data_IF_629362179053
#
_entry.id   IF_629362179053
#
_cell.length_a   1.000
_cell.length_b   1.000
_cell.length_c   1.000
_cell.angle_alpha   90.00
_cell.angle_beta   90.00
_cell.angle_gamma   90.00
#
_symmetry.space_group_name_H-M   'P 1'
#
loop_
_entity.id
_entity.type
_entity.pdbx_description
1 polymer ?
#
# COMPACT_ATOMS: atom_id res chain seq x y z
N UNK A 1 -69.76 32.70 12.23
CA UNK A 1 -68.42 31.28 12.67
C UNK A 1 -68.88 30.45 11.78
N UNK A 2 -67.57 30.36 11.04
CA UNK A 2 -66.51 29.38 10.93
C UNK A 2 -67.48 27.70 11.30
N UNK A 3 -66.73 27.10 9.98
CA UNK A 3 -66.12 26.46 9.57
C UNK A 3 -65.86 26.03 8.07
N UNK A 4 -64.27 25.76 7.03
CA UNK A 4 -64.08 25.88 5.87
C UNK A 4 -64.15 24.01 5.17
N UNK A 5 -64.37 24.71 4.03
CA UNK A 5 -64.14 23.81 2.78
C UNK A 5 -62.86 22.99 2.95
N UNK A 6 -63.41 21.71 3.03
CA UNK A 6 -62.57 20.50 3.09
C UNK A 6 -62.00 20.06 1.39
N UNK A 7 -60.51 20.78 0.85
CA UNK A 7 -60.22 20.44 -0.41
C UNK A 7 -59.03 19.40 -0.02
N UNK A 8 -59.29 17.98 -0.51
CA UNK A 8 -58.11 17.45 -0.26
C UNK A 8 -57.08 17.02 -1.07
N UNK A 9 -56.11 18.19 -0.76
CA UNK A 9 -55.38 18.05 -1.80
C UNK A 9 -54.36 17.15 -1.93
N UNK A 10 -54.72 15.59 -2.59
CA UNK A 10 -53.56 14.52 -2.63
C UNK A 10 -51.89 15.09 -2.94
N UNK A 11 -51.32 15.93 -2.12
CA UNK A 11 -49.57 16.29 -2.08
C UNK A 11 -48.82 14.49 -2.45
N UNK A 12 -48.78 14.04 -3.52
CA UNK A 12 -47.82 13.21 -4.12
C UNK A 12 -46.45 13.57 -3.38
N UNK A 13 -46.26 13.16 -2.55
CA UNK A 13 -44.41 13.45 -2.40
C UNK A 13 -44.09 12.35 -2.97
N UNK A 14 -43.45 12.99 -4.01
CA UNK A 14 -42.13 12.64 -4.79
C UNK A 14 -40.89 12.36 -3.67
N UNK A 15 -40.96 11.13 -3.30
CA UNK A 15 -39.25 10.96 -2.37
C UNK A 15 -39.17 10.67 -3.97
N UNK A 16 -38.24 11.20 -4.41
CA UNK A 16 -37.01 11.17 -5.05
C UNK A 16 -35.96 10.56 -4.10
N UNK A 17 -35.97 9.23 -4.28
CA UNK A 17 -35.39 8.10 -3.41
C UNK A 17 -33.96 8.75 -4.28
N UNK A 18 -32.84 8.80 -3.09
CA UNK A 18 -31.11 9.38 -3.61
C UNK A 18 -31.53 7.88 -4.27
N UNK A 19 -31.12 7.61 -5.64
CA UNK A 19 -31.24 6.65 -6.02
C UNK A 19 -29.34 6.82 -5.74
N UNK A 20 -28.56 6.55 -4.91
CA UNK A 20 -27.42 6.29 -5.07
C UNK A 20 -26.81 5.39 -5.33
N UNK A 21 -26.12 5.89 -6.30
CA UNK A 21 -25.38 4.75 -7.25
C UNK A 21 -24.63 3.68 -6.45
N UNK A 22 -25.28 2.68 -5.62
CA UNK A 22 -24.99 1.89 -4.81
C UNK A 22 -24.27 0.76 -5.55
N UNK A 23 -23.03 0.86 -6.64
CA UNK A 23 -22.08 0.14 -6.67
C UNK A 23 -20.79 0.10 -5.84
N UNK A 24 -20.76 -1.20 -5.44
CA UNK A 24 -19.80 -1.38 -4.44
C UNK A 24 -17.98 -1.22 -4.85
N UNK A 25 -18.06 -1.14 -6.02
CA UNK A 25 -16.71 -0.95 -6.62
C UNK A 25 -16.79 1.33 -7.02
N UNK A 26 -17.77 1.59 -6.59
CA UNK A 26 -17.80 3.15 -6.76
C UNK A 26 -17.83 3.61 -8.40
N UNK A 27 -17.79 4.64 -8.02
CA UNK A 27 -18.01 5.53 -9.50
C UNK A 27 -16.22 4.69 -10.56
N UNK A 28 -16.73 4.14 -11.92
CA UNK A 28 -16.06 3.75 -12.90
C UNK A 28 -14.85 4.73 -13.30
N UNK A 29 -13.84 5.61 -12.41
CA UNK A 29 -12.90 6.53 -12.53
C UNK A 29 -12.02 5.76 -11.55
N UNK A 30 -10.81 5.18 -11.82
CA UNK A 30 -9.75 5.26 -11.32
C UNK A 30 -9.49 6.46 -10.47
N UNK A 31 -9.15 7.03 -8.94
CA UNK A 31 -8.89 8.22 -8.34
C UNK A 31 -8.05 8.50 -9.29
N UNK A 32 -8.10 10.33 -9.70
CA UNK A 32 -6.65 10.47 -9.91
C UNK A 32 -6.22 11.25 -8.75
N UNK A 33 -5.05 10.65 -7.79
CA UNK A 33 -4.56 10.28 -6.87
C UNK A 33 -3.14 11.59 -7.23
N UNK A 34 -2.57 12.67 -6.76
CA UNK A 34 -1.59 13.21 -7.06
C UNK A 34 -0.41 12.50 -6.68
N UNK A 35 0.37 13.30 -7.70
CA UNK A 35 1.53 12.15 -8.23
C UNK A 35 2.66 13.50 -7.91
N UNK A 36 4.09 12.90 -7.58
CA UNK A 36 5.08 13.61 -7.91
C UNK A 36 6.48 12.70 -8.68
N UNK A 37 7.29 12.84 -10.17
CA UNK A 37 7.77 12.58 -10.37
C UNK A 37 9.15 13.13 -9.92
N UNK A 38 10.41 12.32 -9.23
CA UNK A 38 11.94 12.76 -8.74
C UNK A 38 12.58 13.24 -10.24
N UNK A 39 13.26 14.40 -9.84
CA UNK A 39 14.13 14.70 -10.82
C UNK A 39 15.40 14.52 -10.65
N UNK A 40 16.01 14.19 -9.64
CA UNK A 40 17.20 13.82 -8.98
C UNK A 40 16.84 13.09 -7.82
N UNK A 41 18.28 11.52 -7.81
CA UNK A 41 18.47 11.04 -6.43
C UNK A 41 18.25 11.63 -5.59
N UNK A 42 16.93 10.67 -4.37
CA UNK A 42 16.90 11.91 -3.24
C UNK A 42 16.26 10.92 -2.13
N UNK A 43 16.10 11.30 -1.11
CA UNK A 43 15.75 10.03 0.19
C UNK A 43 13.91 10.51 0.30
N UNK A 44 13.51 9.37 0.41
CA UNK A 44 12.30 9.86 0.56
C UNK A 44 11.81 8.65 1.82
N UNK A 45 11.00 8.65 2.91
CA UNK A 45 10.51 7.41 3.97
C UNK A 45 12.19 7.03 4.01
N UNK A 46 13.21 7.48 4.39
CA UNK A 46 14.27 7.14 4.61
C UNK A 46 14.96 5.81 3.58
N UNK A 47 14.92 5.97 2.31
CA UNK A 47 14.95 4.95 1.15
C UNK A 47 15.45 6.38 0.23
N UNK A 48 16.83 5.76 -0.14
CA UNK A 48 17.35 6.55 -1.31
C UNK A 48 17.13 5.77 -3.04
N UNK A 49 16.03 6.66 -3.70
CA UNK A 49 15.22 6.36 -4.41
C UNK A 49 16.03 7.29 -6.28
N UNK A 50 16.17 6.48 -7.30
CA UNK A 50 16.42 7.03 -8.43
C UNK A 50 15.84 8.46 -8.59
N UNK A 51 16.21 9.26 -9.68
CA UNK A 51 15.53 10.16 -10.68
C UNK A 51 14.47 9.17 -11.47
N UNK A 52 13.60 10.26 -11.55
CA UNK A 52 12.15 9.09 -12.29
C UNK A 52 11.00 8.38 -11.53
N UNK A 53 11.72 8.39 -10.34
CA UNK A 53 10.73 7.62 -9.27
C UNK A 53 9.35 8.63 -9.17
N UNK A 54 7.52 7.25 -9.12
CA UNK A 54 6.78 7.93 -9.24
C UNK A 54 6.47 7.82 -7.72
N UNK A 55 6.07 9.24 -6.91
CA UNK A 55 5.82 9.60 -5.43
C UNK A 55 4.06 9.38 -5.32
N UNK A 56 3.47 8.57 -5.20
CA UNK A 56 2.11 8.78 -5.16
C UNK A 56 1.49 9.28 -3.42
N UNK A 57 0.50 10.36 -3.93
CA UNK A 57 0.14 10.74 -2.23
C UNK A 57 -1.54 9.81 -2.02
N UNK A 58 -2.33 10.16 -0.84
CA UNK A 58 -3.62 10.36 -0.69
C UNK A 58 -4.27 11.82 -1.72
N UNK A 59 -5.60 11.59 -1.44
CA UNK A 59 -6.17 12.61 -2.30
C UNK A 59 -6.29 13.58 -0.82
N UNK A 60 -5.88 14.70 -1.07
CA UNK A 60 -6.26 15.69 -0.18
C UNK A 60 -6.29 17.42 -0.72
N UNK A 61 -7.15 18.20 -0.21
CA UNK A 61 -7.19 19.50 -0.40
C UNK A 61 -6.91 20.22 -1.92
N UNK A 62 -7.68 19.33 -2.38
CA UNK A 62 -7.82 19.39 -4.56
C UNK A 62 -6.61 18.85 -5.15
N UNK A 63 -6.13 18.63 -4.35
CA UNK A 63 -4.52 17.85 -5.09
C UNK A 63 -4.89 16.78 -5.96
N UNK A 64 -4.37 16.60 -7.24
CA UNK A 64 -4.73 15.52 -8.50
C UNK A 64 -3.87 15.87 -8.99
N UNK A 65 -3.60 14.33 -9.92
CA UNK A 65 -2.51 14.52 -11.16
C UNK A 65 -0.78 14.94 -10.55
N UNK A 66 -0.38 15.33 -11.92
CA UNK A 66 1.09 15.49 -11.73
C UNK A 66 1.54 16.92 -10.84
N UNK A 67 2.39 16.65 -10.09
CA UNK A 67 2.70 18.15 -9.30
C UNK A 67 3.88 18.43 -9.54
N UNK A 68 3.96 19.72 -9.41
CA UNK A 68 5.43 20.25 -9.62
C UNK A 68 6.62 20.32 -8.77
N UNK A 69 5.93 20.18 -7.39
CA UNK A 69 6.77 19.57 -6.38
C UNK A 69 6.53 18.53 -5.40
N UNK A 70 7.20 18.77 -4.79
CA UNK A 70 6.85 17.46 -3.43
C UNK A 70 6.38 17.79 -2.85
N UNK A 71 5.13 16.43 -1.99
CA UNK A 71 4.23 17.09 -1.21
C UNK A 71 4.60 16.33 0.10
N UNK A 72 3.74 16.73 1.36
CA UNK A 72 4.35 16.11 2.70
C UNK A 72 4.65 14.49 2.81
N UNK A 73 5.50 14.34 2.80
CA UNK A 73 5.68 12.69 3.12
C UNK A 73 4.74 11.88 4.00
N UNK A 74 4.14 12.24 5.04
CA UNK A 74 2.99 11.61 5.68
C UNK A 74 1.76 11.47 4.70
N UNK A 75 1.98 12.08 4.41
CA UNK A 75 0.89 11.63 2.67
C UNK A 75 0.79 10.78 1.42
N UNK A 76 2.44 10.07 2.14
CA UNK A 76 2.87 9.46 0.77
C UNK A 76 2.20 7.88 1.15
N UNK A 77 1.67 7.51 -0.28
CA UNK A 77 0.85 5.93 -0.20
C UNK A 77 1.72 5.42 -0.73
N UNK A 78 2.46 5.41 -1.72
CA UNK A 78 3.78 5.18 -3.02
C UNK A 78 4.78 5.09 -3.31
N UNK A 79 5.55 4.40 -3.28
CA UNK A 79 7.00 5.07 -3.64
C UNK A 79 7.07 4.12 -5.05
N UNK A 80 6.62 4.04 -6.77
CA UNK A 80 7.59 3.02 -7.57
C UNK A 80 8.59 3.70 -8.19
N UNK A 81 9.34 2.84 -8.73
CA UNK A 81 10.66 3.03 -9.36
C UNK A 81 10.75 3.03 -10.58
N UNK A 82 10.89 4.26 -11.61
CA UNK A 82 11.06 3.75 -12.76
C UNK A 82 11.08 2.13 -13.34
N UNK A 83 10.50 1.91 -14.63
CA UNK A 83 10.80 0.71 -15.17
C UNK A 83 12.43 0.13 -15.22
N UNK A 84 12.38 -1.13 -15.21
CA UNK A 84 13.78 -1.40 -15.18
C UNK A 84 14.62 -1.18 -14.18
N UNK A 85 14.64 -0.34 -13.02
CA UNK A 85 15.25 0.19 -11.62
C UNK A 85 14.79 -0.16 -10.80
N UNK A 86 15.87 -0.60 -9.76
CA UNK A 86 15.39 -1.97 -8.62
C UNK A 86 16.29 -0.66 -7.39
N UNK A 87 15.49 -0.83 -5.71
CA UNK A 87 16.51 -0.45 -4.65
C UNK A 87 16.69 -1.93 -3.92
N UNK A 88 17.76 -2.32 -3.18
CA UNK A 88 18.22 -3.14 -2.73
C UNK A 88 17.12 -2.88 -1.21
N UNK A 89 16.24 -3.89 -1.20
CA UNK A 89 15.26 -3.88 0.22
C UNK A 89 15.78 -5.65 0.65
N UNK A 90 16.78 -5.63 2.00
CA UNK A 90 17.06 -6.44 2.42
C UNK A 90 17.58 -8.27 1.59
N UNK A 91 18.32 -7.34 0.65
CA UNK A 91 19.14 -8.08 -0.32
C UNK A 91 18.17 -8.64 -1.72
N UNK A 92 17.07 -7.96 -1.45
CA UNK A 92 15.92 -8.46 -2.40
C UNK A 92 16.08 -6.89 -3.48
N UNK A 93 16.25 -7.05 -4.55
CA UNK A 93 15.52 -6.01 -5.74
C UNK A 93 13.93 -5.75 -5.39
N UNK A 94 13.69 -4.80 -5.45
CA UNK A 94 12.25 -4.29 -5.01
C UNK A 94 12.06 -3.13 -5.91
N UNK A 95 10.52 -2.79 -6.60
CA UNK A 95 10.23 -1.96 -7.64
C UNK A 95 9.46 -1.36 -7.12
N UNK A 96 8.50 -1.46 -5.73
CA UNK A 96 7.58 -0.50 -5.13
C UNK A 96 7.45 -0.79 -3.61
N UNK A 97 7.01 -0.14 -3.52
CA UNK A 97 6.41 -0.29 -1.76
C UNK A 97 5.22 0.89 -1.71
N UNK A 98 4.39 0.02 -1.36
CA UNK A 98 3.07 1.05 -1.07
C UNK A 98 2.53 0.79 0.33
N UNK A 99 2.02 1.95 0.70
CA UNK A 99 1.22 1.97 2.45
C UNK A 99 -0.15 0.91 2.14
N UNK A 100 -0.30 -0.01 3.19
CA UNK A 100 -1.44 -0.65 3.68
C UNK A 100 -2.97 0.16 3.37
N UNK A 101 -3.61 -0.61 2.05
CA UNK A 101 -5.06 0.43 2.16
C UNK A 101 -6.39 0.54 3.78
N UNK A 102 -5.89 -0.55 4.25
CA UNK A 102 -6.51 0.00 5.57
C UNK A 102 -5.97 0.87 6.39
N UNK A 103 -6.39 1.72 6.76
CA UNK A 103 -5.54 2.62 7.60
C UNK A 103 -5.17 2.17 9.13
N UNK A 104 -6.31 1.57 9.30
CA UNK A 104 -5.58 0.50 10.92
C UNK A 104 -4.85 -0.44 10.95
N UNK A 105 -4.20 -0.21 9.71
CA UNK A 105 -2.83 -1.53 9.75
C UNK A 105 -1.50 -0.49 9.40
N UNK A 106 -0.78 -0.80 10.47
CA UNK A 106 0.39 0.34 10.25
C UNK A 106 1.50 -0.61 9.59
N UNK A 107 2.08 -0.65 8.30
CA UNK A 107 2.55 -1.19 7.38
C UNK A 107 3.04 -0.90 5.70
N UNK A 108 3.31 -1.81 5.13
CA UNK A 108 3.39 -1.48 3.74
C UNK A 108 3.29 -3.05 3.13
N UNK A 109 3.26 -2.60 1.53
CA UNK A 109 3.37 -3.96 0.90
C UNK A 109 4.71 -3.48 0.13
N UNK A 110 5.75 -4.88 -0.07
CA UNK A 110 6.92 -4.28 -0.72
C UNK A 110 6.90 -5.68 -2.15
N UNK A 111 7.16 -4.62 -3.26
CA UNK A 111 6.99 -5.38 -4.62
C UNK A 111 8.55 -5.69 -4.87
N UNK A 112 8.88 -7.26 -5.12
CA UNK A 112 9.51 -7.45 -5.78
C UNK A 112 10.01 -8.25 -6.80
N UNK A 113 11.62 -7.53 -7.68
CA UNK A 113 11.61 -8.13 -8.90
C UNK A 113 13.17 -8.78 -8.75
N UNK A 114 12.10 -10.42 -8.70
CA UNK A 114 12.97 -12.08 -8.54
C UNK A 114 13.91 -12.18 -9.21
N UNK A 115 13.46 -11.76 -10.60
CA UNK A 115 13.93 -11.68 -12.17
C UNK A 115 15.04 -11.00 -12.13
N UNK A 116 15.34 -10.16 -11.49
CA UNK A 116 16.43 -9.02 -11.62
C UNK A 116 17.30 -9.88 -10.10
N UNK A 117 17.35 -11.24 -9.57
CA UNK A 117 17.88 -11.70 -8.27
C UNK A 117 18.45 -12.65 -8.88
N UNK A 118 20.12 -12.78 -8.49
CA UNK A 118 20.78 -13.81 -9.36
C UNK A 118 20.81 -15.09 -8.18
N UNK A 119 21.18 -16.26 -8.61
CA UNK A 119 20.98 -16.97 -7.69
C UNK A 119 22.21 -17.05 -6.76
N UNK A 120 23.15 -16.66 -6.68
CA UNK A 120 24.34 -16.85 -5.80
C UNK A 120 23.83 -15.66 -4.43
N UNK A 121 22.83 -14.77 -5.06
CA UNK A 121 22.44 -14.01 -3.62
C UNK A 121 21.12 -14.11 -3.10
N UNK A 122 20.70 -15.23 -3.56
CA UNK A 122 19.38 -15.79 -2.77
C UNK A 122 19.72 -16.71 -1.51
N UNK A 123 19.15 -15.46 -0.61
CA UNK A 123 18.74 -16.56 1.19
C UNK A 123 17.84 -17.19 1.03
N UNK A 124 17.58 -17.80 2.42
CA UNK A 124 16.34 -18.38 2.66
C UNK A 124 15.01 -17.48 2.29
N UNK A 125 15.35 -16.45 3.27
CA UNK A 125 14.74 -14.92 2.97
C UNK A 125 13.58 -14.98 1.76
N UNK A 126 14.74 -14.45 0.70
CA UNK A 126 14.44 -14.37 -0.48
C UNK A 126 14.00 -15.38 -1.18
N UNK A 127 14.00 -16.91 -1.02
CA UNK A 127 13.28 -18.05 -1.60
C UNK A 127 12.44 -18.19 -1.04
N UNK A 128 11.89 -17.59 -0.09
CA UNK A 128 10.34 -17.82 0.82
C UNK A 128 9.56 -17.00 0.77
N UNK A 129 9.87 -15.95 0.30
CA UNK A 129 8.94 -14.95 0.05
C UNK A 129 9.22 -15.01 -1.46
N UNK A 130 9.49 -15.47 -3.23
CA UNK A 130 9.65 -15.91 -4.26
C UNK A 130 8.78 -16.56 -4.05
N UNK A 131 8.80 -17.74 -3.05
CA UNK A 131 7.51 -18.75 -3.13
C UNK A 131 6.15 -18.23 -2.45
N UNK A 132 5.96 -17.18 -2.48
CA UNK A 132 4.42 -16.56 -2.37
C UNK A 132 3.97 -16.28 -4.14
N UNK A 133 5.15 -15.90 -4.85
CA UNK A 133 4.37 -15.42 -6.17
C UNK A 133 4.03 -13.94 -6.43
N UNK A 134 3.96 -13.04 -5.27
CA UNK A 134 3.41 -11.88 -4.94
C UNK A 134 4.43 -11.10 -3.68
N UNK A 135 3.50 -9.75 -3.28
CA UNK A 135 3.85 -9.01 -2.20
C UNK A 135 3.93 -9.35 -1.02
N UNK A 136 5.11 -8.60 -0.33
CA UNK A 136 5.81 -9.30 1.43
C UNK A 136 4.87 -7.73 2.03
N UNK A 137 4.11 -8.35 2.82
CA UNK A 137 3.22 -7.28 3.73
C UNK A 137 4.61 -7.06 4.66
N UNK A 138 4.78 -5.96 5.27
CA UNK A 138 5.46 -5.22 6.58
C UNK A 138 4.63 -4.87 7.41
N UNK A 139 4.53 -5.07 8.64
CA UNK A 139 3.94 -4.32 9.90
C UNK A 139 5.21 -3.79 10.22
N UNK A 140 5.26 -2.85 10.94
CA UNK A 140 6.33 -1.47 11.08
C UNK A 140 6.02 -0.89 12.51
N UNK A 141 6.51 -0.46 13.16
CA UNK A 141 6.74 0.54 14.45
C UNK A 141 6.53 1.79 14.58
N UNK A 142 7.13 2.35 13.34
CA UNK A 142 7.41 3.84 12.69
C UNK A 142 6.97 3.81 11.31
N UNK A 143 5.36 4.26 10.70
CA UNK A 143 5.31 4.54 9.78
C UNK A 143 5.60 5.74 9.11
N UNK A 144 7.08 6.17 9.00
CA UNK A 144 7.65 7.05 8.55
C UNK A 144 9.10 6.50 8.19
N UNK A 145 9.69 5.27 8.28
CA UNK A 145 11.02 4.62 7.89
C UNK A 145 9.92 3.60 7.19
N UNK A 146 10.35 3.80 6.00
CA UNK A 146 10.04 2.45 4.69
C UNK A 146 11.45 1.56 3.98
N UNK A 147 12.51 2.41 4.87
CA UNK A 147 13.61 1.49 4.99
C UNK A 147 13.78 -0.32 5.09
N UNK A 148 14.73 -1.44 4.73
CA UNK A 148 14.99 -1.86 5.69
C UNK A 148 15.48 -2.07 6.67
N UNK A 149 14.79 -1.67 8.07
CA UNK A 149 15.40 -1.41 9.27
C UNK A 149 14.47 -2.61 10.50
N UNK A 150 15.26 -3.72 10.34
CA UNK A 150 15.47 -4.91 11.21
C UNK A 150 14.87 -3.91 12.79
N UNK A 151 15.01 -3.17 13.31
CA UNK A 151 14.37 -2.23 14.21
C UNK A 151 13.11 -1.53 14.10
N UNK A 152 12.84 -1.43 13.13
CA UNK A 152 11.25 -0.84 12.64
C UNK A 152 10.45 -2.10 12.04
N UNK A 153 11.13 -3.05 11.91
CA UNK A 153 10.00 -4.21 11.33
C UNK A 153 9.50 -4.99 12.15
N UNK A 154 7.98 -5.12 13.05
CA UNK A 154 7.57 -5.55 13.85
C UNK A 154 7.04 -7.14 13.32
N UNK A 155 6.57 -7.20 11.95
CA UNK A 155 6.40 -8.27 11.40
C UNK A 155 6.08 -8.70 10.22
N UNK A 156 6.09 -10.22 9.67
CA UNK A 156 5.53 -10.22 8.15
C UNK A 156 3.98 -10.30 8.34
N UNK A 157 3.34 -9.56 8.26
CA UNK A 157 1.75 -9.31 7.79
C UNK A 157 1.43 -10.34 6.81
N UNK A 158 1.69 -10.59 5.71
CA UNK A 158 1.34 -11.40 4.11
C UNK A 158 2.90 -11.75 3.56
N UNK A 159 2.26 -12.61 2.60
CA UNK A 159 3.06 -13.21 1.53
C UNK A 159 1.94 -13.57 0.71
N UNK A 160 1.71 -13.06 -0.23
CA UNK A 160 0.65 -12.99 -1.06
C UNK A 160 -1.17 -13.18 -0.20
N UNK A 161 -1.87 -13.35 -1.33
CA UNK A 161 -3.35 -13.58 -0.37
C UNK A 161 -3.36 -14.99 0.47
N UNK A 162 -2.71 -15.96 -0.04
CA UNK A 162 -2.20 -17.86 1.22
C UNK A 162 -2.03 -17.30 2.04
N UNK A 163 -1.26 -16.49 2.32
CA UNK A 163 -0.38 -16.38 3.82
C UNK A 163 -0.83 -14.74 4.34
N UNK A 164 -1.81 -14.78 5.37
CA UNK A 164 -1.93 -14.04 5.92
C UNK A 164 -2.16 -14.05 7.58
N UNK A 165 -1.89 -12.92 8.41
CA UNK A 165 -1.79 -12.80 9.72
C UNK A 165 -2.93 -12.95 10.33
N UNK A 166 -4.04 -12.35 9.70
CA UNK A 166 -5.57 -12.32 9.53
C UNK A 166 -5.97 -13.64 9.86
N UNK A 167 -5.24 -14.81 9.23
CA UNK A 167 -5.86 -16.21 9.23
C UNK A 167 -5.47 -16.82 10.72
N UNK A 168 -5.88 -16.30 11.76
CA UNK A 168 -4.87 -16.77 13.11
C UNK A 168 -4.78 -17.93 13.80
N UNK A 169 -6.27 -18.67 13.52
CA UNK A 169 -6.35 -20.30 13.17
C UNK A 169 -5.59 -21.24 12.42
N UNK A 170 -5.37 -20.85 11.13
CA UNK A 170 -4.46 -21.52 10.53
C UNK A 170 -3.40 -21.89 10.86
N UNK A 171 -2.47 -22.49 11.59
CA UNK A 171 -1.18 -22.85 12.05
C UNK A 171 -0.25 -22.88 11.18
N UNK A 172 -0.51 -23.61 9.69
CA UNK A 172 0.30 -23.39 8.88
C UNK A 172 0.65 -22.04 8.21
N UNK A 173 -0.47 -21.36 7.85
CA UNK A 173 0.20 -20.30 7.74
C UNK A 173 0.44 -19.21 8.51
N UNK A 174 0.74 -19.63 10.09
CA UNK A 174 1.06 -18.76 10.99
C UNK A 174 2.68 -18.80 10.80
N UNK A 175 2.68 -20.83 10.84
CA UNK A 175 4.55 -21.05 11.12
C UNK A 175 5.28 -20.90 9.95
N UNK A 176 4.61 -20.54 8.57
CA UNK A 176 4.96 -20.21 7.39
C UNK A 176 5.23 -18.33 7.69
N UNK A 177 4.58 -17.95 7.83
CA UNK A 177 5.16 -15.93 8.00
C UNK A 177 6.13 -16.28 9.60
N UNK A 178 5.70 -16.61 10.90
CA UNK A 178 6.92 -16.74 11.48
C UNK A 178 8.18 -17.27 11.20
N UNK A 179 8.36 -18.15 10.06
CA UNK A 179 9.46 -18.86 9.31
C UNK A 179 9.99 -17.48 8.64
N UNK A 180 9.21 -16.78 7.38
CA UNK A 180 9.75 -15.54 6.73
C UNK A 180 10.06 -14.50 7.82
N UNK A 181 9.72 -14.19 8.33
CA UNK A 181 9.87 -13.16 9.17
C UNK A 181 11.08 -13.61 10.43
N UNK A 182 11.66 -14.86 10.75
CA UNK A 182 12.89 -15.29 11.23
C UNK A 182 13.90 -15.08 10.47
N UNK A 183 13.73 -15.93 9.17
CA UNK A 183 14.64 -15.45 7.98
C UNK A 183 14.83 -14.36 7.58
N UNK A 184 13.92 -13.09 7.76
CA UNK A 184 14.14 -12.04 7.29
C UNK A 184 14.83 -11.18 8.51
N UNK A 185 14.64 -11.51 9.85
CA UNK A 185 15.74 -10.92 11.16
C UNK A 185 17.14 -11.14 10.86
N UNK A 186 17.60 -12.73 9.84
CA UNK A 186 18.87 -13.13 10.16
C UNK A 186 19.36 -12.06 8.88
N UNK A 187 19.26 -11.59 7.67
CA UNK A 187 19.55 -10.45 7.04
C UNK A 187 20.55 -9.30 7.74
N UNK A 188 21.94 -9.61 6.79
CA UNK A 188 22.37 -8.85 7.82
C UNK A 188 22.31 -7.43 7.21
N UNK A 189 22.30 -6.30 8.18
CA UNK A 189 22.46 -5.15 7.95
C UNK A 189 23.56 -4.95 7.39
N UNK A 190 23.69 -3.74 6.39
CA UNK A 190 24.68 -3.26 5.64
C UNK A 190 25.19 -2.10 6.68
#
# INVERSE_FOLDING_TARGET
MKYPILICSALSLFLNGCVGNMNPTGGNSNPNYPYYTTQQVMVVKKIVVPAGTTLTYEKYRGKEGKQEHLLAEDKLTEIQLPKDQTIDWGGVPVTMIAKFFNSEMKGFSVYASFDQLTEHKKTRFSRQWQSCDDDLGITVKDTTDWSFNKANIADVESCSVLYQRYFKDNPQQQKFLDSLYTELMKIESK
#
